data_IF_730733451518
#
_entry.id   IF_730733451518
#
_cell.length_a   1.000
_cell.length_b   1.000
_cell.length_c   1.000
_cell.angle_alpha   90.00
_cell.angle_beta   90.00
_cell.angle_gamma   90.00
#
_symmetry.space_group_name_H-M   'P 1'
#
loop_
_entity.id
_entity.type
_entity.pdbx_description
1 polymer ?
#
# COMPACT_ATOMS: atom_id res chain seq x y z
N UNK A 1 -55.00 46.54 -6.26
CA UNK A 1 -55.83 45.57 -5.32
C UNK A 1 -55.94 44.27 -5.83
N UNK A 2 -55.74 43.19 -5.20
CA UNK A 2 -55.28 41.66 -5.80
C UNK A 2 -54.23 41.46 -6.18
N UNK A 3 -53.30 40.31 -5.63
CA UNK A 3 -53.37 38.85 -4.85
C UNK A 3 -54.18 37.94 -5.53
N UNK A 4 -53.30 36.59 -5.83
CA UNK A 4 -52.25 36.13 -5.80
C UNK A 4 -52.47 34.57 -6.46
N UNK A 5 -51.55 33.97 -6.41
CA UNK A 5 -51.70 32.28 -6.65
C UNK A 5 -51.28 31.88 -7.91
N UNK A 6 -50.16 31.10 -7.96
CA UNK A 6 -49.47 29.94 -9.10
C UNK A 6 -48.47 29.82 -8.94
N UNK A 7 -48.88 28.38 -7.96
CA UNK A 7 -47.79 27.50 -7.47
C UNK A 7 -48.49 26.19 -7.52
N UNK A 8 -48.15 25.38 -9.10
CA UNK A 8 -48.48 23.95 -8.96
C UNK A 8 -48.15 23.72 -10.11
N UNK A 9 -47.21 22.51 -10.08
CA UNK A 9 -46.76 21.68 -11.51
C UNK A 9 -45.68 21.34 -12.10
N UNK A 10 -44.77 20.26 -11.67
CA UNK A 10 -44.00 19.81 -12.03
C UNK A 10 -42.99 18.84 -11.14
N UNK A 11 -44.10 17.74 -10.72
CA UNK A 11 -43.81 16.41 -10.20
C UNK A 11 -44.48 15.45 -10.50
N UNK A 12 -44.55 14.88 -11.89
CA UNK A 12 -45.16 13.37 -11.74
C UNK A 12 -44.76 13.17 -13.04
N UNK A 13 -43.72 12.39 -13.47
CA UNK A 13 -43.28 11.15 -14.24
C UNK A 13 -41.88 10.54 -14.21
N UNK A 14 -41.61 10.28 -13.69
CA UNK A 14 -40.42 8.97 -13.46
C UNK A 14 -40.29 7.90 -12.67
N UNK A 15 -41.13 7.06 -12.67
CA UNK A 15 -41.26 5.72 -11.96
C UNK A 15 -42.35 5.07 -12.58
N UNK A 16 -41.65 4.41 -13.61
CA UNK A 16 -41.99 3.23 -14.73
C UNK A 16 -41.28 2.92 -15.72
N UNK A 17 -40.13 2.48 -15.75
CA UNK A 17 -39.27 1.41 -16.43
C UNK A 17 -37.68 1.31 -15.71
N UNK A 18 -38.00 0.22 -14.44
CA UNK A 18 -36.88 -0.82 -13.97
C UNK A 18 -36.98 -2.00 -13.43
N UNK A 19 -38.25 -2.68 -14.24
CA UNK A 19 -38.61 -4.39 -13.60
C UNK A 19 -38.60 -4.90 -15.30
N UNK A 20 -37.57 -5.92 -14.96
CA UNK A 20 -37.37 -7.14 -16.22
C UNK A 20 -35.94 -6.91 -16.79
N UNK A 21 -35.12 -7.70 -16.60
CA UNK A 21 -34.29 -8.12 -17.06
C UNK A 21 -33.28 -9.20 -16.13
N UNK A 22 -33.26 -9.50 -15.38
CA UNK A 22 -32.49 -10.56 -14.60
C UNK A 22 -33.26 -12.16 -14.69
N UNK A 23 -32.72 -13.03 -15.61
CA UNK A 23 -33.00 -14.31 -15.50
C UNK A 23 -31.60 -14.90 -16.92
N UNK A 24 -31.11 -16.00 -16.07
CA UNK A 24 -29.85 -16.97 -16.93
C UNK A 24 -28.51 -15.58 -17.44
N UNK A 25 -27.67 -16.09 -16.33
CA UNK A 25 -26.78 -16.78 -16.49
C UNK A 25 -25.61 -17.14 -15.01
N UNK A 26 -26.23 -18.51 -14.54
CA UNK A 26 -25.30 -18.95 -13.93
C UNK A 26 -24.37 -20.40 -14.30
N UNK A 27 -23.38 -20.05 -14.93
CA UNK A 27 -22.17 -20.89 -14.48
C UNK A 27 -20.38 -20.06 -14.27
N UNK A 28 -20.10 -21.13 -13.75
CA UNK A 28 -18.93 -20.74 -13.17
C UNK A 28 -18.17 -19.40 -12.37
N UNK A 29 -18.22 -19.24 -11.17
CA UNK A 29 -17.36 -19.04 -10.27
C UNK A 29 -17.71 -18.64 -8.60
N UNK A 30 -18.44 -19.80 -8.55
CA UNK A 30 -17.71 -20.02 -7.08
C UNK A 30 -17.25 -21.09 -6.42
N UNK A 31 -15.98 -19.85 -5.76
CA UNK A 31 -15.19 -20.31 -4.84
C UNK A 31 -15.16 -19.21 -3.76
N UNK A 32 -16.14 -19.76 -3.62
CA UNK A 32 -16.95 -18.92 -1.60
C UNK A 32 -15.91 -18.55 -0.78
N UNK A 33 -16.05 -17.64 -0.03
CA UNK A 33 -15.47 -16.89 0.99
C UNK A 33 -16.72 -17.85 1.98
N UNK A 34 -15.97 -18.85 2.86
CA UNK A 34 -16.99 -19.20 4.09
C UNK A 34 -16.68 -18.39 5.06
N UNK A 35 -18.23 -18.51 5.68
CA UNK A 35 -17.87 -17.39 7.11
C UNK A 35 -16.82 -18.58 8.00
N UNK A 36 -16.37 -17.38 9.07
CA UNK A 36 -15.52 -18.48 9.95
C UNK A 36 -16.36 -18.92 10.90
N UNK A 37 -15.59 -20.91 11.18
CA UNK A 37 -16.60 -21.44 11.92
C UNK A 37 -16.35 -20.72 13.58
N UNK A 38 -17.40 -21.01 14.09
CA UNK A 38 -17.35 -20.80 15.49
C UNK A 38 -16.54 -21.70 16.32
N UNK A 39 -15.64 -21.14 17.57
CA UNK A 39 -15.06 -22.17 17.95
C UNK A 39 -15.30 -22.96 18.61
N UNK A 40 -14.92 -24.77 18.63
CA UNK A 40 -15.11 -25.68 19.14
C UNK A 40 -14.49 -25.46 20.56
N UNK A 41 -14.84 -26.12 21.38
CA UNK A 41 -14.66 -27.03 22.82
C UNK A 41 -13.47 -27.02 22.90
N UNK A 42 -12.10 -26.61 23.68
CA UNK A 42 -11.18 -26.82 23.76
C UNK A 42 -10.88 -28.12 24.34
N UNK A 43 -10.55 -29.25 24.06
CA UNK A 43 -9.86 -30.62 24.26
C UNK A 43 -8.78 -30.69 24.97
N UNK A 44 -8.58 -30.76 26.12
CA UNK A 44 -6.74 -30.62 26.52
C UNK A 44 -6.04 -31.73 26.38
N UNK A 45 -4.83 -31.13 25.35
CA UNK A 45 -4.01 -32.03 24.59
C UNK A 45 -2.64 -32.20 26.31
N UNK A 46 -2.32 -33.18 26.27
CA UNK A 46 -1.04 -33.24 26.79
C UNK A 46 0.11 -32.58 26.86
N UNK A 47 0.57 -32.25 27.85
CA UNK A 47 1.95 -31.32 27.99
C UNK A 47 3.07 -31.93 28.04
N UNK A 48 3.95 -32.08 26.49
CA UNK A 48 4.96 -32.47 26.78
C UNK A 48 5.64 -31.28 26.69
N UNK A 49 6.93 -31.34 27.59
CA UNK A 49 7.69 -30.85 28.14
C UNK A 49 8.59 -29.97 26.89
N UNK A 50 8.53 -28.50 26.45
CA UNK A 50 9.27 -27.99 25.92
C UNK A 50 11.28 -27.56 26.37
N UNK A 51 11.54 -27.97 25.16
CA UNK A 51 12.97 -28.11 24.77
C UNK A 51 13.72 -26.36 25.46
N UNK A 52 14.20 -25.56 26.47
CA UNK A 52 14.54 -24.51 26.91
C UNK A 52 15.16 -23.50 25.37
N UNK A 53 14.49 -22.55 24.98
CA UNK A 53 14.41 -21.82 23.87
C UNK A 53 15.67 -20.88 24.43
N UNK A 54 16.68 -20.86 23.51
CA UNK A 54 17.75 -20.00 23.69
C UNK A 54 17.65 -18.82 23.99
N UNK A 55 17.65 -18.14 24.85
CA UNK A 55 17.42 -16.90 24.88
C UNK A 55 18.27 -15.76 24.36
N UNK A 56 18.69 -15.51 23.43
CA UNK A 56 19.64 -14.80 22.71
C UNK A 56 19.57 -13.32 23.96
N UNK A 57 20.74 -13.11 24.24
CA UNK A 57 20.82 -12.52 25.13
C UNK A 57 20.77 -10.77 24.30
N UNK A 58 20.16 -9.81 24.66
CA UNK A 58 19.93 -8.56 24.12
C UNK A 58 21.31 -7.94 24.30
N UNK A 59 21.61 -7.18 23.19
CA UNK A 59 22.99 -6.28 23.05
C UNK A 59 23.03 -5.41 24.10
N UNK A 60 24.19 -5.46 24.75
CA UNK A 60 24.28 -3.99 25.87
C UNK A 60 25.01 -3.45 25.10
N UNK A 61 24.31 -1.93 25.53
CA UNK A 61 25.06 -0.98 24.66
C UNK A 61 25.59 0.08 25.40
N UNK A 62 26.79 0.03 25.30
CA UNK A 62 28.15 1.10 25.67
C UNK A 62 27.54 2.17 26.09
N UNK A 63 27.27 2.96 24.95
CA UNK A 63 26.73 4.51 25.19
C UNK A 63 25.43 4.38 24.71
N UNK A 64 24.68 5.40 24.99
CA UNK A 64 23.04 5.65 24.46
C UNK A 64 22.99 5.99 23.05
N UNK A 65 23.95 6.47 22.30
CA UNK A 65 24.06 7.50 20.71
C UNK A 65 24.71 6.08 20.43
N UNK A 66 25.05 4.70 20.92
CA UNK A 66 25.40 3.71 19.44
C UNK A 66 24.45 2.96 18.81
N UNK A 67 23.64 2.70 20.61
CA UNK A 67 22.01 2.22 19.65
C UNK A 67 20.89 2.68 19.04
N UNK A 68 21.18 4.43 18.80
CA UNK A 68 20.58 5.35 18.20
C UNK A 68 20.97 4.88 16.83
N UNK A 69 22.08 5.37 16.16
CA UNK A 69 22.89 5.06 15.24
C UNK A 69 22.88 3.53 14.79
N UNK A 70 22.66 2.69 15.34
CA UNK A 70 22.21 1.11 14.95
C UNK A 70 20.99 0.89 14.05
N UNK A 71 19.66 1.91 14.94
CA UNK A 71 18.67 1.18 14.79
C UNK A 71 18.30 2.08 13.36
N UNK A 72 18.56 4.06 13.37
CA UNK A 72 19.14 4.51 12.34
C UNK A 72 19.36 3.92 10.78
N UNK A 73 20.38 3.48 10.83
CA UNK A 73 21.07 2.31 9.79
C UNK A 73 19.91 1.54 9.49
N UNK A 74 19.21 0.85 10.71
CA UNK A 74 18.33 -0.37 10.22
C UNK A 74 16.95 0.20 9.26
N UNK A 75 16.40 1.22 9.46
CA UNK A 75 15.56 2.45 9.03
C UNK A 75 15.87 3.09 7.39
N UNK A 76 17.28 3.33 7.52
CA UNK A 76 17.39 4.22 6.20
C UNK A 76 17.31 3.69 4.77
N UNK A 77 17.29 2.81 4.70
CA UNK A 77 16.56 2.02 3.47
C UNK A 77 15.69 1.89 2.75
N UNK A 78 14.54 1.89 3.72
CA UNK A 78 13.47 2.21 3.88
C UNK A 78 12.43 3.41 3.81
N UNK A 79 13.29 4.36 4.62
CA UNK A 79 12.47 5.97 4.10
C UNK A 79 12.74 6.23 2.62
N UNK A 80 11.89 7.05 2.63
CA UNK A 80 11.23 7.67 1.29
C UNK A 80 10.76 8.86 1.72
N UNK A 81 10.50 10.12 0.97
CA UNK A 81 10.43 11.36 0.37
C UNK A 81 10.40 11.86 -0.55
N UNK A 82 9.87 12.74 -1.11
CA UNK A 82 9.49 13.17 -2.70
C UNK A 82 10.88 13.49 -2.93
N UNK A 83 12.23 13.67 -2.79
CA UNK A 83 13.30 13.62 -2.91
C UNK A 83 14.25 12.11 -3.42
N UNK A 84 13.79 11.57 -2.20
CA UNK A 84 14.13 10.02 -2.52
C UNK A 84 13.43 8.89 -3.08
N UNK A 85 12.17 9.20 -3.62
CA UNK A 85 11.20 8.33 -4.08
C UNK A 85 11.05 6.99 -4.77
N UNK A 86 12.10 7.07 -5.78
CA UNK A 86 13.15 5.65 -6.53
C UNK A 86 13.45 4.57 -5.80
N UNK A 87 12.98 3.42 -6.18
CA UNK A 87 13.27 2.53 -5.61
C UNK A 87 13.41 1.69 -6.03
N UNK A 88 14.05 0.36 -5.99
CA UNK A 88 14.20 -0.53 -6.92
C UNK A 88 14.14 -2.38 -6.52
N UNK A 89 13.78 -2.19 -5.04
CA UNK A 89 13.22 -2.91 -4.09
C UNK A 89 12.14 -2.53 -3.63
N UNK A 90 10.69 -3.25 -3.82
CA UNK A 90 9.40 -3.08 -3.35
C UNK A 90 9.03 -4.43 -2.87
N UNK A 91 8.42 -4.27 -1.84
CA UNK A 91 7.72 -5.45 -0.75
C UNK A 91 6.10 -5.45 -1.03
N UNK A 92 5.44 -6.47 -1.73
CA UNK A 92 4.18 -6.36 -1.80
C UNK A 92 3.62 -8.06 -0.68
N UNK A 93 2.54 -7.55 0.13
CA UNK A 93 1.78 -8.82 0.70
C UNK A 93 0.49 -9.82 -0.30
N UNK A 94 0.59 -11.15 -0.08
CA UNK A 94 -0.53 -11.63 -0.96
C UNK A 94 -0.72 -12.78 -0.04
N UNK A 95 -1.82 -13.75 -0.82
CA UNK A 95 -2.22 -14.34 0.03
C UNK A 95 -1.94 -16.10 0.11
N UNK A 96 -1.94 -16.94 0.37
CA UNK A 96 -1.66 -18.57 -0.21
C UNK A 96 -2.33 -19.01 -1.70
N UNK A 97 -3.33 -18.65 -1.70
CA UNK A 97 -4.50 -18.86 -3.17
C UNK A 97 -3.18 -18.12 -4.55
N UNK A 98 -3.16 -16.96 -3.84
CA UNK A 98 -2.21 -16.10 -5.15
C UNK A 98 -0.63 -16.54 -4.94
N UNK A 99 0.07 -17.24 -3.83
CA UNK A 99 1.05 -17.96 -4.00
C UNK A 99 0.99 -19.11 -4.86
N UNK A 100 0.30 -20.47 -4.82
CA UNK A 100 -0.48 -21.03 -5.29
C UNK A 100 -0.48 -20.51 -7.15
N UNK A 101 -0.77 -19.78 -7.46
CA UNK A 101 -1.06 -19.14 -8.56
C UNK A 101 0.68 -18.61 -9.62
N UNK A 102 1.06 -17.64 -8.51
CA UNK A 102 2.69 -18.18 -8.71
C UNK A 102 3.68 -18.96 -9.01
N UNK A 103 3.21 -20.12 -8.63
CA UNK A 103 3.88 -21.15 -8.41
C UNK A 103 3.79 -21.96 -9.77
N UNK A 104 2.40 -21.68 -10.01
CA UNK A 104 1.76 -22.11 -11.45
C UNK A 104 2.03 -21.75 -12.70
N UNK A 105 2.27 -20.16 -12.65
CA UNK A 105 1.28 -19.53 -14.00
C UNK A 105 2.78 -18.79 -13.72
N UNK A 106 3.47 -18.76 -12.86
CA UNK A 106 4.99 -17.71 -12.93
C UNK A 106 4.37 -15.92 -13.15
N UNK A 107 3.33 -15.46 -13.16
CA UNK A 107 3.02 -14.61 -13.51
C UNK A 107 2.44 -13.65 -12.47
N UNK A 108 3.01 -12.19 -12.03
CA UNK A 108 3.51 -11.29 -11.28
C UNK A 108 1.90 -10.62 -11.18
N UNK A 109 1.87 -9.34 -12.28
CA UNK A 109 0.96 -9.03 -12.11
C UNK A 109 -0.36 -9.17 -12.89
N UNK A 110 -1.80 -10.00 -12.36
CA UNK A 110 -2.64 -10.43 -12.25
C UNK A 110 -3.78 -9.61 -12.01
N UNK A 111 -3.56 -8.79 -11.08
CA UNK A 111 -4.84 -8.09 -11.06
C UNK A 111 -5.32 -6.79 -11.74
N UNK A 112 -6.77 -6.08 -12.07
CA UNK A 112 -6.85 -5.63 -13.00
C UNK A 112 -8.09 -4.48 -12.35
N UNK A 113 -8.54 -5.00 -11.50
CA UNK A 113 -9.55 -4.14 -10.51
C UNK A 113 -9.93 -5.11 -9.01
N UNK A 114 -10.29 -4.85 -7.99
CA UNK A 114 -10.98 -5.22 -6.87
C UNK A 114 -12.39 -6.02 -7.40
N UNK A 115 -12.63 -6.90 -7.12
CA UNK A 115 -14.23 -7.21 -7.44
C UNK A 115 -15.24 -6.92 -6.34
N UNK A 116 -14.91 -6.62 -5.04
CA UNK A 116 -15.45 -5.92 -4.09
C UNK A 116 -15.32 -4.91 -3.87
N UNK A 117 -14.61 -4.07 -4.17
CA UNK A 117 -13.96 -2.51 -4.12
C UNK A 117 -14.02 -1.79 -5.22
N UNK A 118 -14.12 -2.72 -6.59
CA UNK A 118 -13.75 -1.73 -7.63
C UNK A 118 -12.58 -0.99 -7.66
N UNK A 119 -12.61 0.12 -8.87
CA UNK A 119 -11.86 0.66 -8.95
C UNK A 119 -10.89 1.65 -7.89
N UNK A 120 -9.25 1.34 -7.33
CA UNK A 120 -8.51 1.89 -6.25
C UNK A 120 -9.09 3.43 -6.49
N UNK A 121 -8.52 4.52 -4.99
CA UNK A 121 -8.50 5.52 -5.76
C UNK A 121 -7.22 6.22 -6.54
N UNK A 122 -6.37 5.43 -6.45
CA UNK A 122 -5.21 5.41 -7.72
C UNK A 122 -6.34 5.23 -8.75
N UNK A 123 -6.40 4.46 -9.37
CA UNK A 123 -7.24 4.68 -10.50
C UNK A 123 -8.33 5.63 -10.82
N UNK A 124 -9.33 6.19 -9.84
CA UNK A 124 -9.58 7.32 -9.73
C UNK A 124 -9.07 8.61 -9.88
N UNK A 125 -8.05 8.59 -9.80
CA UNK A 125 -7.18 9.92 -9.68
C UNK A 125 -6.38 10.09 -11.29
N UNK A 126 -6.27 8.59 -11.69
CA UNK A 126 -4.99 8.65 -12.80
C UNK A 126 -6.14 8.77 -13.58
N UNK A 127 -7.25 8.47 -13.67
CA UNK A 127 -8.57 8.98 -14.49
C UNK A 127 -9.17 10.35 -14.71
N UNK A 128 -8.94 10.62 -13.52
CA UNK A 128 -9.53 12.67 -13.69
C UNK A 128 -7.95 13.24 -14.48
N UNK A 129 -7.15 12.92 -13.96
CA UNK A 129 -5.45 13.10 -14.87
C UNK A 129 -5.67 13.06 -16.32
N UNK A 130 -6.23 11.94 -17.00
CA UNK A 130 -6.35 11.62 -18.07
C UNK A 130 -7.44 12.41 -18.93
N UNK A 131 -8.77 12.57 -18.08
CA UNK A 131 -9.67 13.74 -18.27
C UNK A 131 -8.84 14.95 -18.62
N UNK A 132 -8.14 15.28 -17.70
CA UNK A 132 -8.19 16.36 -17.80
C UNK A 132 -6.70 16.98 -18.83
N UNK A 133 -6.41 15.71 -19.66
CA UNK A 133 -5.73 15.68 -20.67
C UNK A 133 -4.15 15.38 -20.70
N UNK A 134 -3.28 14.89 -19.65
CA UNK A 134 -2.41 14.87 -18.89
C UNK A 134 -1.61 13.70 -19.69
N UNK A 135 -0.87 14.00 -20.52
CA UNK A 135 -0.31 12.66 -21.42
C UNK A 135 0.05 11.49 -20.88
N UNK A 136 1.02 11.81 -19.64
CA UNK A 136 1.30 10.59 -19.00
C UNK A 136 0.35 9.81 -18.37
N UNK A 137 -0.63 10.37 -17.93
CA UNK A 137 -2.15 9.10 -17.07
C UNK A 137 -2.86 8.56 -18.58
N UNK A 138 -3.03 9.23 -19.90
CA UNK A 138 -3.31 8.68 -20.78
C UNK A 138 -2.50 7.27 -21.41
N UNK A 139 -1.68 8.02 -21.24
CA UNK A 139 -0.09 6.37 -21.47
C UNK A 139 -0.93 5.62 -20.23
N UNK A 140 -0.50 5.47 -18.84
CA UNK A 140 -1.03 4.64 -17.47
C UNK A 140 -2.12 3.72 -17.49
N UNK A 141 -2.90 4.60 -18.38
CA UNK A 141 -4.31 3.88 -18.89
C UNK A 141 -4.68 2.57 -19.60
N UNK A 142 -3.28 2.52 -20.79
CA UNK A 142 -3.30 1.66 -21.46
C UNK A 142 -3.29 0.51 -21.08
N UNK A 143 -3.62 -0.63 -22.00
CA UNK A 143 -4.14 -2.09 -21.52
C UNK A 143 -2.60 -2.60 -21.27
N UNK A 144 -1.36 -2.20 -21.34
CA UNK A 144 -0.14 -2.52 -20.60
C UNK A 144 0.22 -2.26 -19.52
N UNK A 145 -0.74 -1.53 -18.74
CA UNK A 145 -0.39 -1.23 -17.18
C UNK A 145 -2.02 -1.60 -16.71
N UNK A 146 -3.00 -2.54 -17.38
CA UNK A 146 -4.26 -2.36 -17.03
C UNK A 146 -4.18 -3.25 -15.79
N UNK A 147 -2.57 -4.45 -15.32
CA UNK A 147 -2.75 -4.77 -14.22
C UNK A 147 -1.44 -4.37 -13.69
N UNK A 148 -1.75 -4.04 -12.13
CA UNK A 148 -0.89 -3.84 -10.88
C UNK A 148 -1.29 -4.95 -10.07
N UNK A 149 -0.04 -4.18 -8.87
CA UNK A 149 0.07 -4.98 -7.73
C UNK A 149 0.32 -3.90 -6.62
N UNK A 150 -0.11 -3.57 -5.78
CA UNK A 150 0.43 -2.41 -4.57
C UNK A 150 1.71 -2.81 -3.53
N UNK A 151 2.49 -2.14 -3.87
CA UNK A 151 3.93 -2.43 -2.89
C UNK A 151 4.82 -1.46 -2.08
N UNK A 152 4.99 -1.57 -1.04
CA UNK A 152 6.00 -0.82 -0.42
C UNK A 152 7.46 -0.69 -0.34
N UNK A 153 7.84 0.29 0.98
CA UNK A 153 9.37 0.22 0.59
C UNK A 153 10.07 -0.61 2.31
N UNK A 154 8.75 -0.93 2.90
CA UNK A 154 9.03 -1.91 3.71
C UNK A 154 8.08 -2.89 4.03
N UNK A 155 8.59 -3.92 4.31
CA UNK A 155 7.96 -4.77 4.73
C UNK A 155 6.73 -4.96 5.95
N UNK A 156 7.23 -3.88 6.64
CA UNK A 156 6.16 -3.81 7.92
C UNK A 156 4.58 -2.34 7.78
N UNK A 157 5.44 -1.61 6.44
CA UNK A 157 4.46 -0.70 6.48
C UNK A 157 3.30 -0.40 6.53
N UNK A 158 2.73 -1.82 5.85
CA UNK A 158 0.95 -2.28 6.09
C UNK A 158 0.56 -3.65 6.43
N UNK A 159 1.31 -3.74 7.58
CA UNK A 159 0.77 -5.05 8.78
C UNK A 159 -0.46 -4.91 9.14
N UNK A 160 -1.21 -3.22 8.95
CA UNK A 160 -2.17 -3.60 9.76
C UNK A 160 -3.30 -2.78 8.76
N UNK A 161 -2.97 -3.06 7.32
CA UNK A 161 -3.74 -2.38 6.36
C UNK A 161 -4.39 -0.65 6.32
N UNK A 162 -5.11 -0.85 5.65
CA UNK A 162 -5.56 0.80 5.88
C UNK A 162 -7.26 0.47 6.18
N UNK A 163 -7.76 0.93 7.59
CA UNK A 163 -9.02 0.28 7.94
C UNK A 163 -9.25 -0.69 7.94
N UNK A 164 -8.09 -1.80 8.49
CA UNK A 164 -8.44 -2.93 9.10
C UNK A 164 -8.43 -4.06 7.47
N UNK A 165 -8.09 -3.13 6.29
CA UNK A 165 -7.86 -4.28 4.84
C UNK A 165 -6.87 -5.40 5.37
N UNK A 166 -6.69 -6.57 4.79
CA UNK A 166 -5.93 -7.50 4.34
C UNK A 166 -5.51 -7.31 2.91
N UNK A 167 -3.75 -7.22 3.10
CA UNK A 167 -3.55 -7.58 1.98
C UNK A 167 -2.59 -8.95 1.90
N UNK A 168 -2.86 -10.17 2.71
CA UNK A 168 -2.96 -10.54 2.76
C UNK A 168 -1.21 -11.05 3.92
N UNK A 169 -1.04 -12.44 4.42
CA UNK A 169 -0.01 -12.34 5.51
C UNK A 169 1.33 -13.16 4.56
N UNK A 170 1.54 -13.18 3.29
CA UNK A 170 2.58 -13.68 2.69
C UNK A 170 3.49 -12.19 1.78
N UNK A 171 4.76 -12.35 2.29
CA UNK A 171 5.25 -11.37 1.45
C UNK A 171 5.94 -11.98 0.23
N UNK A 172 6.08 -11.19 -0.74
CA UNK A 172 7.10 -11.34 -1.79
C UNK A 172 7.35 -9.99 -2.14
N UNK A 173 9.08 -10.32 -2.23
CA UNK A 173 10.40 -9.22 -2.43
C UNK A 173 10.10 -9.15 -4.03
N UNK A 174 10.04 -8.30 -4.63
CA UNK A 174 10.18 -7.58 -5.99
C UNK A 174 11.80 -7.02 -6.11
N UNK A 175 12.04 -6.82 -6.94
CA UNK A 175 13.52 -6.18 -7.39
C UNK A 175 13.26 -5.55 -8.99
N UNK A 176 13.44 -4.65 -9.34
CA UNK A 176 13.30 -3.62 -10.58
C UNK A 176 14.55 -4.06 -11.60
N UNK A 177 14.45 -3.56 -12.55
CA UNK A 177 15.55 -3.84 -13.62
C UNK A 177 16.18 -2.10 -12.97
N UNK A 178 17.59 -2.09 -13.51
CA UNK A 178 18.42 -1.21 -13.25
C UNK A 178 18.12 0.38 -13.58
N UNK A 179 17.11 0.19 -14.63
CA UNK A 179 16.87 1.15 -16.01
C UNK A 179 15.56 1.25 -16.10
N UNK A 180 14.91 0.86 -14.43
CA UNK A 180 13.23 1.41 -14.85
C UNK A 180 13.13 2.83 -14.08
N UNK A 181 12.11 3.18 -14.57
CA UNK A 181 11.39 4.92 -14.22
C UNK A 181 10.46 4.14 -13.20
N UNK A 182 10.16 5.08 -12.28
CA UNK A 182 9.34 5.41 -11.65
C UNK A 182 8.39 6.89 -11.92
N UNK A 183 7.36 6.63 -11.96
CA UNK A 183 5.66 7.43 -12.59
C UNK A 183 5.59 7.90 -10.65
N UNK A 184 5.47 9.49 -10.80
CA UNK A 184 5.06 10.01 -9.91
C UNK A 184 3.72 11.00 -9.61
N UNK A 185 2.40 9.94 -9.14
CA UNK A 185 0.99 10.84 -8.76
C UNK A 185 1.01 11.28 -7.52
N UNK A 186 0.84 12.49 -7.38
CA UNK A 186 0.54 12.94 -6.12
C UNK A 186 -0.58 13.58 -6.11
N UNK A 187 -1.37 14.11 -4.98
CA UNK A 187 -2.82 14.35 -5.02
C UNK A 187 -3.31 15.98 -5.65
N UNK A 188 -1.88 16.74 -4.66
CA UNK A 188 -1.82 17.85 -4.41
C UNK A 188 -0.90 18.50 -6.00
N UNK A 189 -0.44 17.78 -6.07
CA UNK A 189 -0.07 18.19 -8.18
C UNK A 189 -0.71 18.14 -9.10
N UNK A 190 -0.32 19.00 -9.74
CA UNK A 190 -1.39 19.08 -10.99
C UNK A 190 -1.00 17.65 -12.11
N UNK A 191 1.06 17.89 -12.16
CA UNK A 191 0.99 16.83 -13.38
C UNK A 191 1.47 15.66 -12.89
N UNK A 192 1.42 14.65 -13.54
CA UNK A 192 2.72 13.42 -13.31
C UNK A 192 4.25 13.92 -13.74
N UNK A 193 5.14 13.44 -13.07
CA UNK A 193 6.72 13.34 -13.04
C UNK A 193 6.91 12.06 -12.94
N UNK A 194 8.15 11.96 -13.74
CA UNK A 194 8.97 11.04 -13.68
C UNK A 194 10.19 10.50 -13.35
N UNK A 195 11.12 9.61 -12.59
CA UNK A 195 12.35 9.79 -11.96
C UNK A 195 13.09 8.35 -12.47
N UNK A 196 14.30 8.36 -12.57
CA UNK A 196 14.61 7.03 -13.16
C UNK A 196 15.30 6.88 -11.41
N UNK A 197 15.44 5.29 -11.55
CA UNK A 197 16.18 5.18 -9.97
C UNK A 197 17.36 5.81 -8.93
N UNK A 198 17.61 6.39 -9.85
CA UNK A 198 18.75 7.37 -9.35
C UNK A 198 18.28 8.62 -8.75
N UNK A 199 16.94 9.05 -8.98
CA UNK A 199 15.81 9.89 -8.38
C UNK A 199 16.04 11.34 -9.16
N UNK A 200 16.40 10.83 -10.55
CA UNK A 200 16.86 11.83 -11.62
C UNK A 200 15.28 12.27 -12.42
N UNK A 201 15.23 13.79 -12.88
CA UNK A 201 13.87 13.51 -13.33
C UNK A 201 13.97 13.29 -14.93
N UNK A 202 13.18 12.59 -15.44
CA UNK A 202 12.94 12.35 -16.83
C UNK A 202 11.85 12.90 -17.40
N UNK A 203 12.14 13.52 -18.67
CA UNK A 203 11.40 14.48 -19.51
C UNK A 203 9.90 13.64 -19.62
N UNK A 204 9.08 14.23 -19.56
CA UNK A 204 7.66 13.45 -20.52
C UNK A 204 7.12 12.79 -21.64
N UNK A 205 7.94 13.97 -22.38
CA UNK A 205 8.28 13.14 -23.67
C UNK A 205 8.63 12.31 -23.70
N UNK A 206 9.86 11.46 -23.15
CA UNK A 206 11.10 10.58 -22.90
C UNK A 206 10.03 9.47 -22.61
N UNK A 207 9.11 9.42 -21.60
CA UNK A 207 8.41 8.86 -20.86
C UNK A 207 7.22 7.94 -21.62
N UNK A 208 6.74 9.35 -22.04
CA UNK A 208 5.70 8.82 -23.14
C UNK A 208 5.80 8.12 -24.61
N UNK A 209 7.34 8.20 -24.74
CA UNK A 209 7.81 7.41 -26.17
C UNK A 209 8.40 6.24 -25.79
N UNK A 210 8.85 6.05 -24.29
CA UNK A 210 9.65 4.72 -24.18
C UNK A 210 8.56 4.58 -22.61
N UNK A 211 7.54 3.91 -22.76
CA UNK A 211 6.63 3.32 -21.27
C UNK A 211 6.78 2.31 -21.33
N UNK A 212 7.83 1.32 -21.99
CA UNK A 212 7.66 0.16 -21.78
C UNK A 212 8.92 0.56 -20.28
N UNK A 213 9.67 1.89 -20.22
CA UNK A 213 10.51 1.91 -18.95
C UNK A 213 9.79 2.20 -17.72
N UNK A 214 8.34 2.06 -17.80
CA UNK A 214 7.54 2.61 -16.57
C UNK A 214 7.37 1.24 -15.85
N UNK A 215 8.33 1.04 -14.43
CA UNK A 215 8.31 -0.17 -13.65
C UNK A 215 6.87 -0.12 -12.82
N UNK A 216 6.32 1.17 -12.43
CA UNK A 216 5.91 1.42 -10.76
C UNK A 216 5.14 2.86 -10.90
N UNK A 217 4.15 3.51 -10.56
CA UNK A 217 3.54 4.69 -10.04
C UNK A 217 4.13 4.62 -9.13
N UNK A 218 4.45 5.61 -8.17
CA UNK A 218 4.12 5.99 -6.70
C UNK A 218 3.28 7.00 -6.86
N UNK A 219 2.28 6.27 -5.96
CA UNK A 219 0.97 7.45 -5.64
C UNK A 219 1.10 8.05 -4.14
N UNK A 220 0.97 9.25 -4.06
CA UNK A 220 0.85 9.60 -2.70
C UNK A 220 -0.72 10.79 -2.50
N UNK A 221 -1.35 9.73 -1.50
CA UNK A 221 -2.36 11.27 -0.90
C UNK A 221 -2.14 12.21 -0.39
N UNK A 222 -1.31 13.04 -0.79
CA UNK A 222 -0.78 14.11 0.33
C UNK A 222 -1.30 15.75 0.89
N UNK A 223 -2.56 15.73 0.39
CA UNK A 223 -3.86 16.46 0.65
C UNK A 223 -4.70 15.90 1.84
N UNK A 224 -3.89 15.62 3.07
CA UNK A 224 -4.95 15.16 4.10
C UNK A 224 -6.07 16.57 4.79
N UNK A 225 -7.27 16.10 4.61
CA UNK A 225 -8.46 17.29 5.00
C UNK A 225 -7.86 17.53 6.33
N UNK A 226 -7.73 18.97 6.01
CA UNK A 226 -7.22 20.18 7.77
C UNK A 226 -8.61 20.67 8.30
N UNK A 227 -8.92 20.51 9.85
CA UNK A 227 -9.50 21.76 10.29
C UNK A 227 -10.73 21.42 11.33
N UNK A 228 -11.37 21.76 11.77
CA UNK A 228 -13.03 21.88 12.57
C UNK A 228 -13.92 21.26 11.64
N UNK A 229 -13.51 21.09 10.41
CA UNK A 229 -14.40 20.62 9.12
C UNK A 229 -13.87 18.93 9.60
N UNK A 230 -12.81 17.99 9.89
CA UNK A 230 -12.51 17.03 9.95
C UNK A 230 -14.34 16.38 11.24
N UNK A 231 -14.31 17.17 12.37
CA UNK A 231 -14.90 16.79 13.06
C UNK A 231 -16.71 17.02 12.49
N UNK A 232 -16.98 17.65 11.43
CA UNK A 232 -18.28 18.02 11.07
C UNK A 232 -18.36 17.40 9.66
N UNK A 233 -17.30 16.82 8.50
CA UNK A 233 -17.52 16.40 7.89
C UNK A 233 -17.67 14.88 7.77
N UNK A 234 -18.87 14.35 6.75
CA UNK A 234 -18.96 12.73 7.06
C UNK A 234 -17.52 12.13 6.21
N UNK A 235 -17.70 11.00 6.53
CA UNK A 235 -16.97 9.66 7.45
C UNK A 235 -16.21 9.17 5.59
N UNK A 236 -15.98 10.57 4.72
CA UNK A 236 -15.26 10.89 3.45
C UNK A 236 -13.74 11.03 3.93
N UNK A 237 -13.12 11.38 4.85
CA UNK A 237 -11.89 11.55 5.23
C UNK A 237 -11.12 10.84 5.27
N UNK A 238 -10.46 11.05 3.78
CA UNK A 238 -9.21 9.74 3.60
C UNK A 238 -7.72 10.60 3.98
N UNK A 239 -7.45 10.09 5.23
CA UNK A 239 -6.05 9.98 5.65
C UNK A 239 -4.92 10.08 4.53
N UNK A 240 -3.80 10.75 4.96
CA UNK A 240 -2.60 10.77 3.41
C UNK A 240 -2.22 9.60 3.80
N UNK A 241 -1.53 8.91 2.72
CA UNK A 241 -0.72 7.70 2.77
C UNK A 241 0.14 7.73 1.39
N UNK A 242 0.71 6.80 1.07
CA UNK A 242 1.66 6.69 -0.21
C UNK A 242 1.97 4.74 -0.04
N UNK A 243 2.05 4.59 -1.53
CA UNK A 243 2.25 3.15 -2.36
C UNK A 243 2.99 3.23 -3.55
N UNK A 244 3.14 2.44 -3.87
CA UNK A 244 4.07 1.99 -4.71
C UNK A 244 2.54 0.98 -5.82
N UNK A 245 2.61 1.20 -7.17
CA UNK A 245 1.57 0.90 -8.07
C UNK A 245 2.48 -0.01 -9.15
N UNK A 246 3.00 -0.89 -8.87
CA UNK A 246 3.11 -2.19 -9.64
C UNK A 246 2.70 -2.37 -11.18
N UNK A 247 3.05 -1.82 -12.10
CA UNK A 247 2.15 -1.90 -13.54
C UNK A 247 2.99 -2.44 -14.96
N UNK A 248 3.91 -3.08 -14.27
CA UNK A 248 4.88 -3.34 -15.76
C UNK A 248 5.68 -4.61 -15.40
N UNK A 249 5.54 -5.62 -15.50
CA UNK A 249 6.59 -6.99 -15.42
C UNK A 249 7.39 -7.09 -16.33
N UNK A 250 7.41 -6.61 -17.57
CA UNK A 250 8.72 -6.81 -18.10
C UNK A 250 9.62 -5.39 -17.75
N UNK A 251 9.76 -4.26 -16.68
CA UNK A 251 10.80 -4.06 -15.73
C UNK A 251 11.07 -4.97 -14.37
N UNK A 252 10.68 -5.67 -14.10
CA UNK A 252 11.08 -6.47 -13.22
C UNK A 252 12.30 -7.66 -13.06
N UNK A 253 13.16 -7.38 -12.75
CA UNK A 253 14.35 -8.26 -12.74
C UNK A 253 13.73 -9.75 -12.09
N UNK A 254 13.57 -9.39 -10.93
CA UNK A 254 13.11 -10.92 -10.54
C UNK A 254 11.81 -10.35 -8.89
N UNK A 255 11.22 -11.53 -8.73
CA UNK A 255 10.48 -11.57 -7.62
C UNK A 255 11.01 -12.63 -6.85
N UNK A 256 10.70 -12.58 -5.21
CA UNK A 256 11.06 -14.00 -4.71
C UNK A 256 9.90 -14.33 -3.75
N UNK A 257 9.63 -15.34 -2.91
CA UNK A 257 9.11 -15.44 -1.94
C UNK A 257 9.42 -16.58 -0.86
N UNK A 258 9.62 -16.65 0.47
CA UNK A 258 10.12 -17.58 1.46
C UNK A 258 11.42 -17.90 1.22
N UNK A 259 12.11 -16.85 0.73
CA UNK A 259 13.50 -16.76 0.99
C UNK A 259 14.43 -16.77 2.08
N UNK A 260 15.44 -17.00 2.36
CA UNK A 260 16.05 -16.89 3.73
C UNK A 260 16.37 -15.30 3.87
N UNK A 261 16.09 -14.71 2.20
CA UNK A 261 16.51 -13.16 2.69
C UNK A 261 15.32 -12.32 2.86
N UNK A 262 14.13 -12.74 2.57
CA UNK A 262 12.45 -12.10 2.74
C UNK A 262 12.87 -13.13 4.66
N UNK A 263 13.22 -13.98 5.00
CA UNK A 263 12.72 -14.12 6.56
C UNK A 263 13.65 -13.11 7.15
N UNK A 264 14.85 -13.31 6.95
CA UNK A 264 15.72 -11.75 7.24
C UNK A 264 15.52 -10.70 7.27
N UNK A 265 14.79 -10.20 6.14
CA UNK A 265 13.79 -8.77 6.23
C UNK A 265 12.90 -8.30 7.43
N UNK A 266 12.10 -9.73 7.40
CA UNK A 266 11.71 -9.69 8.32
C UNK A 266 11.39 -9.51 10.14
N UNK A 267 12.64 -10.64 10.00
CA UNK A 267 13.48 -10.51 11.49
C UNK A 267 14.20 -9.24 12.04
N UNK A 268 14.91 -8.83 10.94
CA UNK A 268 15.65 -7.38 11.11
C UNK A 268 14.64 -6.54 11.49
N UNK A 269 13.46 -6.71 10.74
CA UNK A 269 12.52 -5.13 10.87
C UNK A 269 11.65 -5.13 12.16
N UNK A 270 11.71 -6.27 12.35
CA UNK A 270 10.97 -6.76 13.59
C UNK A 270 11.90 -5.94 14.90
N UNK A 271 12.92 -6.85 14.50
CA UNK A 271 14.22 -6.14 16.26
C UNK A 271 13.98 -4.76 15.79
N UNK A 272 14.28 -4.04 15.00
CA UNK A 272 14.55 -2.42 14.61
C UNK A 272 13.32 -1.90 15.56
N UNK A 273 12.00 -2.43 15.07
CA UNK A 273 10.85 -1.76 15.48
C UNK A 273 10.61 -2.10 17.24
N UNK A 274 10.95 -2.70 17.63
CA UNK A 274 11.22 -3.16 19.32
C UNK A 274 12.09 -2.17 19.58
N UNK A 275 13.53 -2.29 18.74
CA UNK A 275 14.30 -1.45 19.52
C UNK A 275 14.09 0.33 19.35
N UNK A 276 12.96 0.23 18.14
CA UNK A 276 12.23 1.74 18.50
C UNK A 276 11.78 1.93 19.55
N UNK A 277 11.13 0.92 19.80
CA UNK A 277 9.65 1.05 20.84
C UNK A 277 10.54 1.27 22.32
N UNK A 278 11.17 0.82 22.83
CA UNK A 278 12.45 0.85 23.33
C UNK A 278 12.76 2.09 23.65
N UNK A 279 13.19 2.68 22.27
CA UNK A 279 13.70 3.99 22.37
C UNK A 279 12.65 4.75 22.88
N UNK A 280 11.69 5.07 21.94
CA UNK A 280 10.24 6.02 22.71
C UNK A 280 10.12 5.69 23.51
N UNK A 281 10.28 4.14 24.31
CA UNK A 281 9.52 3.96 25.46
C UNK A 281 10.25 5.21 27.06
N UNK A 282 11.69 5.23 26.78
CA UNK A 282 12.92 5.36 27.40
C UNK A 282 12.59 7.14 27.52
N UNK A 283 13.15 7.22 26.02
CA UNK A 283 12.86 8.83 25.38
C UNK A 283 11.27 9.24 24.74
N UNK A 284 10.30 9.26 25.75
CA UNK A 284 8.98 9.88 25.01
C UNK A 284 9.39 11.37 24.65
N UNK A 285 8.01 11.15 22.98
CA UNK A 285 8.39 12.74 22.35
C UNK A 285 8.21 13.88 23.07
N UNK A 286 8.60 14.92 22.91
CA UNK A 286 8.13 16.26 24.01
C UNK A 286 6.09 16.51 22.95
N UNK A 287 6.08 16.35 21.93
CA UNK A 287 4.84 16.19 21.40
C UNK A 287 4.56 15.26 20.81
N UNK A 288 3.35 14.78 21.18
CA UNK A 288 2.42 13.75 21.15
C UNK A 288 1.14 14.21 20.10
N UNK A 289 1.74 14.32 18.76
CA UNK A 289 0.14 14.11 18.40
C UNK A 289 -0.44 12.60 17.79
N UNK A 290 -1.57 12.78 17.72
CA UNK A 290 -2.05 11.42 17.72
C UNK A 290 -3.05 11.52 16.44
N UNK A 291 -3.73 10.28 16.33
CA UNK A 291 -4.63 9.89 14.92
C UNK A 291 -4.46 10.80 13.70
N UNK A 292 -5.08 11.54 13.46
CA UNK A 292 -5.62 12.02 12.44
C UNK A 292 -4.56 13.21 12.35
N UNK A 293 -4.05 13.94 13.43
CA UNK A 293 -2.86 15.10 13.86
C UNK A 293 -1.43 14.60 13.63
N UNK A 294 -1.50 12.96 13.95
CA UNK A 294 0.07 12.80 13.75
C UNK A 294 0.14 12.27 12.20
N UNK A 295 -0.73 12.10 11.59
CA UNK A 295 -1.30 11.48 10.12
C UNK A 295 -0.72 13.15 9.11
N UNK A 296 -1.61 13.92 9.21
CA UNK A 296 -1.29 15.37 8.94
C UNK A 296 -0.18 15.98 8.97
N UNK A 297 0.83 15.90 9.82
CA UNK A 297 1.95 16.04 10.48
C UNK A 297 3.20 15.28 9.38
N UNK A 298 3.00 13.81 9.77
CA UNK A 298 4.31 13.13 8.69
C UNK A 298 3.37 13.33 6.73
N UNK A 299 2.27 13.79 6.77
CA UNK A 299 1.84 13.97 4.97
C UNK A 299 2.68 15.72 4.78
N UNK A 300 2.69 16.39 5.76
CA UNK A 300 3.19 17.56 5.34
C UNK A 300 4.48 17.90 5.74
N UNK A 301 4.87 17.16 7.05
CA UNK A 301 6.32 17.60 7.01
C UNK A 301 7.35 16.45 6.70
N UNK A 302 7.13 15.51 6.75
CA UNK A 302 7.84 14.39 6.50
C UNK A 302 7.87 14.03 5.01
N UNK A 303 6.96 13.53 4.20
CA UNK A 303 6.61 13.31 3.26
C UNK A 303 7.32 14.36 1.96
N UNK A 304 6.76 15.71 1.99
CA UNK A 304 7.47 16.64 1.13
C UNK A 304 8.99 16.79 1.00
N UNK A 305 9.72 16.30 1.96
CA UNK A 305 11.28 16.44 1.67
C UNK A 305 12.06 16.10 1.28
N UNK A 306 13.28 17.09 0.57
CA UNK A 306 13.96 16.70 -0.27
C UNK A 306 14.60 14.93 0.56
N UNK A 307 15.53 14.75 1.66
CA UNK A 307 16.01 14.20 2.69
C UNK A 307 15.44 13.67 4.12
N UNK A 308 15.01 12.55 4.24
CA UNK A 308 14.58 12.21 5.34
C UNK A 308 15.23 13.16 6.56
N UNK A 309 14.58 13.09 7.65
CA UNK A 309 14.91 13.85 9.00
C UNK A 309 16.14 12.78 9.50
N UNK A 310 17.21 13.26 9.86
CA UNK A 310 18.22 12.43 10.44
C UNK A 310 17.79 12.35 12.26
N UNK A 311 16.23 11.78 12.14
CA UNK A 311 16.33 11.26 13.72
C UNK A 311 15.45 10.11 13.51
N UNK A 312 15.70 9.32 14.51
CA UNK A 312 14.73 7.91 14.43
C UNK A 312 13.32 7.96 14.16
N UNK A 313 12.75 9.12 14.70
CA UNK A 313 11.75 9.27 14.71
C UNK A 313 11.15 9.78 12.97
N UNK A 314 11.87 10.59 12.90
CA UNK A 314 11.76 10.73 11.30
C UNK A 314 12.49 10.01 10.10
N UNK A 315 12.99 9.21 10.40
CA UNK A 315 13.51 8.39 9.74
C UNK A 315 12.48 7.30 9.63
N UNK A 316 11.48 6.35 10.93
CA UNK A 316 10.73 5.94 11.23
C UNK A 316 9.25 6.15 10.12
N UNK A 317 8.59 7.74 10.37
CA UNK A 317 7.88 7.94 9.82
C UNK A 317 7.94 8.22 8.03
N UNK A 318 9.62 8.70 7.89
CA UNK A 318 9.27 8.49 5.98
C UNK A 318 9.82 6.80 6.07
N UNK A 319 9.94 5.95 6.72
CA UNK A 319 9.35 4.88 6.05
C UNK A 319 7.93 4.26 5.46
N UNK A 320 7.17 5.19 6.51
CA UNK A 320 5.70 4.49 6.31
C UNK A 320 4.79 4.67 4.99
N UNK A 321 4.34 3.77 5.15
CA UNK A 321 2.82 4.14 3.74
C UNK A 321 1.77 4.78 4.45
N UNK A 322 1.59 3.77 5.29
CA UNK A 322 0.28 4.60 5.76
C UNK A 322 0.42 5.52 7.89
N UNK A 323 0.93 6.60 7.79
CA UNK A 323 0.76 7.49 9.21
C UNK A 323 -0.78 7.41 9.79
N UNK A 324 -1.16 6.14 10.20
CA UNK A 324 -2.41 6.18 11.28
C UNK A 324 -1.94 5.69 12.58
N UNK A 325 -3.15 5.37 13.65
CA UNK A 325 -2.76 5.23 15.04
C UNK A 325 -2.18 3.62 15.13
N UNK A 326 -2.51 2.61 14.61
CA UNK A 326 -1.40 1.66 14.47
C UNK A 326 -0.09 1.83 14.63
N UNK A 327 0.38 2.27 13.64
CA UNK A 327 1.52 2.91 13.34
C UNK A 327 2.63 3.87 14.54
N UNK A 328 1.50 4.95 15.30
CA UNK A 328 2.51 5.95 15.72
C UNK A 328 3.48 5.44 16.27
N UNK A 329 4.50 6.32 16.96
CA UNK A 329 5.81 6.19 17.34
C UNK A 329 5.49 5.97 19.11
N UNK A 330 4.60 5.08 19.49
CA UNK A 330 4.32 4.75 21.18
C UNK A 330 4.72 3.51 20.72
N UNK A 331 5.25 3.17 22.28
CA UNK A 331 6.00 1.51 22.39
C UNK A 331 5.27 0.40 21.94
N UNK A 332 3.68 1.15 22.66
CA UNK A 332 2.81 -0.51 22.48
C UNK A 332 2.67 -0.47 21.16
N UNK A 333 2.27 0.09 20.01
CA UNK A 333 2.03 0.19 18.74
C UNK A 333 3.04 -0.16 17.95
N UNK A 334 4.21 -0.02 18.21
CA UNK A 334 5.66 -0.40 17.94
C UNK A 334 5.86 -1.64 17.89
N UNK A 335 5.70 -2.26 19.03
CA UNK A 335 5.64 -3.54 19.78
C UNK A 335 4.92 -4.47 18.77
N UNK A 336 2.99 -3.88 18.78
CA UNK A 336 2.47 -4.28 17.89
C UNK A 336 2.53 -4.46 16.39
N UNK A 337 3.23 -4.01 16.02
CA UNK A 337 3.57 -3.83 14.34
C UNK A 337 4.48 -5.19 14.60
N UNK A 338 5.92 -4.84 15.30
CA UNK A 338 6.69 -5.95 15.48
C UNK A 338 6.45 -7.22 15.95
N UNK A 339 5.14 -7.37 16.36
CA UNK A 339 4.91 -9.13 16.54
C UNK A 339 4.10 -9.46 15.61
N UNK A 340 3.39 -8.36 15.16
CA UNK A 340 2.79 -9.01 13.76
C UNK A 340 3.79 -8.98 12.69
N UNK A 341 4.96 -8.73 12.40
CA UNK A 341 6.25 -8.84 11.50
C UNK A 341 6.60 -10.57 11.79
N UNK A 342 6.72 -10.80 13.18
CA UNK A 342 7.01 -12.05 13.74
C UNK A 342 6.05 -13.11 13.19
N UNK A 343 4.78 -13.12 13.33
CA UNK A 343 3.54 -13.82 13.05
C UNK A 343 3.68 -14.11 11.22
N UNK A 344 3.97 -13.24 10.53
CA UNK A 344 4.32 -13.09 9.25
C UNK A 344 5.85 -13.68 8.59
N UNK A 345 6.71 -13.59 9.34
CA UNK A 345 8.01 -14.48 9.32
C UNK A 345 7.90 -16.10 9.68
N UNK A 346 6.94 -16.29 10.60
CA UNK A 346 6.79 -18.50 10.64
C UNK A 346 5.73 -18.36 9.71
N UNK A 347 4.93 -17.57 9.04
CA UNK A 347 3.85 -18.00 8.30
C UNK A 347 4.80 -18.10 6.42
N UNK A 348 5.77 -17.86 6.43
CA UNK A 348 6.41 -17.35 5.48
C UNK A 348 7.62 -19.25 4.95
N UNK A 349 6.95 -20.33 5.18
CA UNK A 349 7.04 -21.61 5.47
C UNK A 349 7.30 -22.53 4.22
N UNK A 350 7.81 -22.90 3.76
CA UNK A 350 7.74 -23.83 2.14
C UNK A 350 8.88 -23.20 1.39
N UNK A 351 8.60 -24.31 0.45
CA UNK A 351 10.23 -24.27 -0.55
C UNK A 351 10.41 -22.73 -1.29
N UNK A 352 12.05 -22.06 -0.70
CA UNK A 352 12.15 -20.93 -1.66
C UNK A 352 11.86 -20.84 -3.10
N UNK A 353 11.16 -19.91 -3.95
CA UNK A 353 10.64 -19.55 -5.13
C UNK A 353 11.37 -18.17 -5.17
N UNK A 354 12.20 -18.28 -6.22
CA UNK A 354 12.46 -16.74 -7.38
C UNK A 354 12.50 -17.11 -8.54
N UNK A 355 11.83 -16.01 -9.38
CA UNK A 355 11.30 -15.92 -10.52
C UNK A 355 12.06 -14.47 -11.41
N UNK A 356 12.37 -14.70 -12.39
CA UNK A 356 12.81 -14.05 -13.42
C UNK A 356 11.58 -13.27 -14.43
N UNK A 357 10.64 -12.80 -14.80
CA UNK A 357 10.12 -12.75 -15.84
C UNK A 357 10.16 -12.60 -17.09
N UNK A 358 9.63 -13.20 -17.90
CA UNK A 358 10.07 -13.16 -19.33
C UNK A 358 9.12 -12.09 -20.31
N UNK A 359 8.30 -11.74 -19.46
CA UNK A 359 7.28 -10.78 -19.80
C UNK A 359 7.31 -9.72 -20.79
N UNK A 360 7.20 -9.79 -22.15
CA UNK A 360 7.41 -8.51 -22.78
C UNK A 360 6.57 -7.48 -22.71
N UNK A 361 6.85 -6.10 -22.88
CA UNK A 361 6.09 -5.32 -22.90
C UNK A 361 4.87 -5.04 -24.29
N UNK A 362 3.92 -5.21 -24.22
CA UNK A 362 2.72 -5.33 -25.04
C UNK A 362 3.06 -3.72 -25.72
N UNK A 363 2.13 -3.90 -26.76
CA UNK A 363 2.14 -2.18 -27.76
C UNK A 363 1.11 -1.89 -27.08
N UNK A 364 0.76 -0.57 -26.69
CA UNK A 364 0.01 0.16 -26.56
C UNK A 364 -1.01 0.07 -27.17
N UNK A 365 -2.60 -0.19 -26.95
CA UNK A 365 -3.40 -0.33 -27.30
C UNK A 365 -4.53 0.69 -26.21
N UNK A 366 -5.27 1.15 -26.57
CA UNK A 366 -6.48 1.76 -25.68
C UNK A 366 -7.51 0.29 -25.25
N UNK A 367 -7.35 0.89 -23.46
CA UNK A 367 -7.85 -0.31 -23.13
C UNK A 367 -9.13 0.29 -23.26
N UNK A 368 -10.23 -0.91 -23.30
CA UNK A 368 -11.78 -0.93 -23.07
C UNK A 368 -12.12 -0.54 -21.60
N UNK A 369 -12.98 0.81 -21.65
CA UNK A 369 -13.33 1.31 -20.63
C UNK A 369 -13.94 0.49 -19.64
N UNK A 370 -12.95 0.17 -18.49
CA UNK A 370 -13.76 -0.34 -17.30
C UNK A 370 -15.46 0.09 -17.08
N UNK A 371 -16.10 -0.50 -16.69
CA UNK A 371 -17.20 -0.17 -16.02
C UNK A 371 -16.92 0.73 -15.42
N UNK A 372 -18.25 1.99 -14.97
CA UNK A 372 -17.97 2.98 -13.35
C UNK A 372 -17.89 2.37 -12.59
N UNK A 373 -16.89 2.73 -11.84
CA UNK A 373 -16.90 2.01 -10.41
C UNK A 373 -18.06 2.08 -9.61
N UNK A 374 -18.66 1.25 -9.43
CA UNK A 374 -20.15 0.98 -8.14
C UNK A 374 -19.58 2.33 -7.60
N UNK A 375 -20.14 3.11 -6.97
CA UNK A 375 -19.81 3.80 -5.67
C UNK A 375 -20.38 3.51 -4.66
N UNK A 376 -19.81 2.07 -3.76
CA UNK A 376 -20.55 2.19 -2.52
C UNK A 376 -20.07 2.76 -1.78
N UNK A 377 -20.60 3.67 -1.06
CA UNK A 377 -20.53 4.06 0.37
C UNK A 377 -20.05 3.23 1.21
N UNK A 378 -18.65 3.93 1.89
CA UNK A 378 -18.00 3.18 3.17
C UNK A 378 -18.52 2.88 4.24
N UNK A 379 -19.84 3.50 4.61
CA UNK A 379 -20.57 3.52 5.41
C UNK A 379 -21.13 1.90 5.25
N UNK A 380 -21.58 1.73 4.24
CA UNK A 380 -22.45 0.26 3.88
C UNK A 380 -21.57 -0.92 3.89
N UNK A 381 -20.38 -0.75 4.65
CA UNK A 381 -19.28 -1.66 4.20
C UNK A 381 -18.96 -2.61 5.47
N UNK A 382 -19.28 -1.59 6.76
CA UNK A 382 -19.10 -2.24 7.91
C UNK A 382 -20.95 -2.51 8.45
#
# INVERSE_FOLDING_TARGET
MGRDDGRAGYRRRTKATLEKGAWLSIALSELACSPAPAPAPVSSVPTHAAAPAATASAPVWTSPNQGEEEILQKFAPYAVTDGSLARRVLYTWTTREQIAALEKDRVLLTRTESPEHGASYFDQMLHARAVAKDPLAEVLRTTPFARARYAWTAPWATTFGLGGESYGDRLLRVTLKQDAWIAVLMTSKKNLEVRDLAGKPVPIADAVAHPERIAAVYFAHDTPVTGYAASMAGPEERVGYREYVLCNESMIESWSIRTPEIRKELLDGAAALRALARFVFLHPPERRFTGIRWNVQVVKETFPRAEPVPTLLGMYEASLAFPFGSYEPDSNALNAVAARVDEYEEKQKGPPLTHTPTAKFPPPSERKPSRPPRIVPWYERH
#
